data_IF_581386930059
#
_entry.id   IF_581386930059
#
_cell.length_a   1.000
_cell.length_b   1.000
_cell.length_c   1.000
_cell.angle_alpha   90.00
_cell.angle_beta   90.00
_cell.angle_gamma   90.00
#
_symmetry.space_group_name_H-M   'P 1'
#
loop_
_entity.id
_entity.type
_entity.pdbx_description
1 polymer ?
#
# COMPACT_ATOMS: atom_id res chain seq x y z
N UNK A 1 -3.59 -23.85 8.82
CA UNK A 1 -3.93 -22.41 8.03
C UNK A 1 -3.24 -22.48 6.69
N UNK A 2 -3.37 -22.44 5.52
CA UNK A 2 -2.45 -22.12 4.81
C UNK A 2 -2.10 -20.90 4.70
N UNK A 3 -0.07 -20.33 4.66
CA UNK A 3 -0.21 -18.70 4.49
C UNK A 3 0.53 -19.19 2.77
N UNK A 4 -0.23 -19.61 1.88
CA UNK A 4 -0.13 -19.34 0.22
C UNK A 4 -0.02 -18.14 -0.03
N UNK A 5 -1.03 -17.15 0.56
CA UNK A 5 -1.11 -15.80 -0.11
C UNK A 5 -0.15 -14.67 0.61
N UNK A 6 1.16 -15.63 1.28
CA UNK A 6 2.08 -15.23 1.56
C UNK A 6 3.40 -14.74 0.31
N UNK A 7 3.18 -15.96 -0.05
CA UNK A 7 4.06 -16.66 -1.30
C UNK A 7 3.79 -16.35 -2.49
N UNK A 8 4.31 -15.19 -3.81
CA UNK A 8 4.38 -15.30 -4.61
C UNK A 8 5.37 -15.77 -5.83
N UNK A 9 5.20 -16.49 -6.95
CA UNK A 9 5.93 -17.38 -7.52
C UNK A 9 6.45 -15.88 -8.44
N UNK A 10 7.67 -15.95 -8.61
CA UNK A 10 8.64 -14.52 -9.43
C UNK A 10 9.38 -15.75 -10.42
N UNK A 11 9.80 -16.84 -10.50
CA UNK A 11 10.37 -17.21 -11.27
C UNK A 11 10.83 -17.14 -12.59
N UNK A 12 10.13 -16.75 -13.24
CA UNK A 12 9.74 -16.17 -14.38
C UNK A 12 10.43 -14.60 -14.94
N UNK A 13 10.81 -14.15 -13.43
CA UNK A 13 10.82 -12.69 -13.90
C UNK A 13 12.13 -12.52 -13.44
N UNK A 14 13.12 -11.70 -13.87
CA UNK A 14 14.54 -11.59 -13.48
C UNK A 14 14.48 -10.27 -12.14
N UNK A 15 13.72 -9.35 -12.35
CA UNK A 15 13.74 -8.63 -11.66
C UNK A 15 12.29 -8.04 -11.12
N UNK A 16 12.08 -7.75 -10.10
CA UNK A 16 10.65 -7.12 -9.41
C UNK A 16 10.47 -5.87 -8.76
N UNK A 17 9.56 -4.82 -9.21
CA UNK A 17 9.76 -3.56 -8.78
C UNK A 17 8.24 -3.30 -7.65
N UNK A 18 8.38 -2.22 -7.00
CA UNK A 18 6.94 -1.96 -6.41
C UNK A 18 5.96 -2.20 -7.41
N UNK A 19 5.82 -1.79 -8.21
CA UNK A 19 4.73 -2.42 -8.95
C UNK A 19 3.88 -3.31 -9.30
N UNK A 20 4.81 -4.49 -9.46
CA UNK A 20 5.12 -6.12 -9.65
C UNK A 20 4.36 -6.26 -8.08
N UNK A 21 5.26 -5.30 -7.12
CA UNK A 21 4.90 -6.54 -5.95
C UNK A 21 3.11 -6.28 -5.54
N UNK A 22 2.89 -4.87 -5.73
CA UNK A 22 1.43 -4.74 -5.55
C UNK A 22 0.46 -5.39 -6.30
N UNK A 23 0.80 -5.88 -7.67
CA UNK A 23 0.29 -7.12 -8.85
C UNK A 23 0.22 -8.35 -7.88
N UNK A 24 1.03 -8.71 -7.61
CA UNK A 24 1.15 -9.93 -7.02
C UNK A 24 0.45 -9.84 -6.00
N UNK A 25 0.45 -8.97 -4.81
CA UNK A 25 -0.75 -9.22 -3.80
C UNK A 25 -2.08 -8.45 -4.09
N UNK A 26 -2.15 -8.25 -5.35
CA UNK A 26 -3.63 -7.70 -5.56
C UNK A 26 -4.17 -6.59 -4.95
N UNK A 27 -3.14 -5.30 -4.41
CA UNK A 27 -3.52 -4.94 -3.98
C UNK A 27 -3.99 -3.36 -5.01
N UNK A 28 -5.64 -3.10 -4.88
CA UNK A 28 -5.65 -2.13 -6.12
C UNK A 28 -6.56 -1.06 -5.02
N UNK A 29 -6.28 -0.85 -4.26
CA UNK A 29 -6.50 0.60 -3.04
C UNK A 29 -5.83 1.57 -3.37
N UNK A 30 -5.86 2.79 -4.37
CA UNK A 30 -4.55 4.03 -4.56
C UNK A 30 -3.97 4.15 -3.07
N UNK A 31 -4.89 4.10 -1.86
CA UNK A 31 -4.09 4.82 -0.89
C UNK A 31 -3.44 3.71 -0.30
N UNK A 32 -3.76 2.40 -0.37
CA UNK A 32 -2.98 1.88 -0.01
C UNK A 32 -1.71 1.49 -0.83
N UNK A 33 -1.93 1.52 -2.00
CA UNK A 33 -0.77 1.34 -3.12
C UNK A 33 0.16 2.69 -3.04
N UNK A 34 -0.20 3.62 -2.52
CA UNK A 34 0.66 4.77 -2.51
C UNK A 34 1.38 4.82 -1.11
N UNK A 35 0.69 3.82 0.36
CA UNK A 35 1.33 3.86 1.34
C UNK A 35 2.63 2.76 1.36
N UNK A 36 1.93 1.75 0.90
CA UNK A 36 2.81 0.57 0.57
C UNK A 36 4.36 0.88 -0.13
N UNK A 37 4.21 1.80 -1.18
CA UNK A 37 5.26 2.44 -1.99
C UNK A 37 6.46 3.31 -1.44
N UNK A 38 5.40 4.19 -0.68
CA UNK A 38 6.52 5.16 0.38
C UNK A 38 7.39 4.12 1.48
N UNK A 39 6.35 2.98 1.72
CA UNK A 39 7.10 2.28 3.05
C UNK A 39 8.06 0.91 2.53
N UNK A 40 8.15 0.62 1.05
CA UNK A 40 8.87 -0.18 1.21
C UNK A 40 10.25 0.58 0.62
N UNK A 41 10.15 1.63 -0.03
CA UNK A 41 10.69 2.72 -0.44
C UNK A 41 11.51 3.54 0.70
N UNK A 42 11.49 3.70 1.90
CA UNK A 42 11.67 4.70 2.80
C UNK A 42 12.98 4.76 3.27
N UNK A 43 13.22 5.67 3.55
CA UNK A 43 14.86 5.91 3.77
C UNK A 43 15.67 5.84 3.04
N UNK A 44 15.73 5.76 1.47
CA UNK A 44 16.55 5.46 0.31
C UNK A 44 17.15 6.47 0.10
N UNK A 45 16.88 7.73 0.43
CA UNK A 45 17.19 9.18 0.55
C UNK A 45 17.87 9.68 1.42
N UNK A 46 17.90 9.12 2.84
CA UNK A 46 18.44 9.88 4.18
C UNK A 46 17.50 9.30 4.95
N UNK A 47 17.88 9.66 6.25
CA UNK A 47 16.62 9.93 7.58
C UNK A 47 15.69 10.85 7.86
N UNK A 48 15.92 12.04 6.73
CA UNK A 48 15.12 13.28 6.40
C UNK A 48 13.46 12.20 5.55
N UNK A 49 13.89 12.28 4.91
CA UNK A 49 13.02 11.44 4.05
C UNK A 49 12.71 10.26 4.12
N UNK A 50 12.95 9.31 5.34
CA UNK A 50 12.45 8.13 6.10
C UNK A 50 11.13 8.48 6.88
N UNK A 51 11.39 9.74 7.60
CA UNK A 51 10.19 10.44 8.13
C UNK A 51 9.30 11.04 7.28
N UNK A 52 9.62 11.17 6.21
CA UNK A 52 8.75 12.58 5.52
C UNK A 52 8.20 10.93 4.71
N UNK A 53 8.48 9.78 4.27
CA UNK A 53 7.52 8.55 3.53
C UNK A 53 6.96 8.52 4.69
N UNK A 54 6.75 8.18 6.20
CA UNK A 54 6.27 7.65 6.79
C UNK A 54 4.91 8.06 7.04
N UNK A 55 4.72 9.70 7.23
CA UNK A 55 4.55 10.94 7.38
C UNK A 55 3.76 10.69 6.42
N UNK A 56 3.53 10.44 4.81
CA UNK A 56 3.23 10.54 4.08
C UNK A 56 2.74 9.07 3.11
N UNK A 57 2.62 8.46 3.96
CA UNK A 57 2.05 6.82 4.12
C UNK A 57 1.17 6.86 4.82
N UNK A 58 1.47 7.79 6.30
CA UNK A 58 0.30 8.05 7.84
C UNK A 58 -1.10 8.50 6.76
N UNK A 59 -0.44 9.75 5.95
CA UNK A 59 -1.65 10.35 5.49
C UNK A 59 -2.69 10.02 4.24
N UNK A 60 -1.91 9.23 3.77
CA UNK A 60 -2.44 8.46 2.65
C UNK A 60 -3.62 7.35 3.44
N UNK A 61 -3.09 6.58 4.56
CA UNK A 61 -3.75 5.66 5.32
C UNK A 61 -5.09 6.07 6.17
N UNK A 62 -4.54 7.29 6.42
CA UNK A 62 -5.87 8.72 7.23
C UNK A 62 -6.99 8.95 6.05
N UNK A 63 -6.52 8.95 5.15
CA UNK A 63 -7.26 9.30 3.63
C UNK A 63 -8.74 8.03 3.28
N UNK A 64 -7.68 7.04 3.12
CA UNK A 64 -8.07 5.70 3.40
C UNK A 64 -9.38 5.47 4.20
N UNK A 65 -9.36 5.82 5.71
CA UNK A 65 -9.91 5.17 6.50
C UNK A 65 -11.32 6.55 6.31
N UNK A 66 -11.12 7.57 5.81
CA UNK A 66 -12.17 8.81 5.97
C UNK A 66 -13.36 8.51 4.80
N UNK A 67 -12.67 7.81 3.57
CA UNK A 67 -13.39 7.44 2.24
C UNK A 67 -13.82 5.73 2.64
N UNK A 68 -13.55 5.16 3.66
CA UNK A 68 -14.21 4.17 3.82
C UNK A 68 -15.85 4.64 4.78
N UNK A 69 -15.73 5.57 5.85
CA UNK A 69 -16.19 6.32 6.47
C UNK A 69 -17.37 7.09 5.34
N UNK A 70 -16.67 7.41 4.68
CA UNK A 70 -18.06 8.31 3.64
C UNK A 70 -18.87 7.25 2.88
N UNK A 71 -18.22 6.04 2.58
CA UNK A 71 -19.10 5.03 2.10
C UNK A 71 -19.55 4.57 3.00
N UNK A 72 -19.65 4.09 3.66
CA UNK A 72 -20.58 3.78 5.09
C UNK A 72 -21.37 4.81 5.02
N UNK A 73 -21.60 5.83 5.48
CA UNK A 73 -22.49 6.91 5.71
C UNK A 73 -23.31 6.65 4.51
N UNK A 74 -22.60 7.14 3.43
CA UNK A 74 -23.63 7.05 1.72
C UNK A 74 -24.69 5.82 2.08
N UNK A 75 -24.11 4.86 2.76
CA UNK A 75 -25.13 3.42 2.67
C UNK A 75 -26.01 3.49 3.91
N UNK A 76 -25.72 4.07 4.76
CA UNK A 76 -26.59 4.42 6.09
C UNK A 76 -27.79 5.36 5.52
N UNK A 77 -27.35 5.90 4.50
CA UNK A 77 -28.90 7.09 4.37
C UNK A 77 -29.82 6.64 3.15
N UNK A 78 -29.28 5.19 2.51
CA UNK A 78 -30.16 4.51 1.43
C UNK A 78 -31.41 3.67 1.83
#
# INVERSE_FOLDING_TARGET
MSHEHYFKDVTHLKTIDVYRVLDLFGVSNPCIQHAVKKLLCSGTRGVKDERKDIEEAVSSLVRCLEMQTEDENAKAKQ
#
